data_IF_349310468108
#
_entry.id   IF_349310468108
#
_cell.length_a   1.000
_cell.length_b   1.000
_cell.length_c   1.000
_cell.angle_alpha   90.00
_cell.angle_beta   90.00
_cell.angle_gamma   90.00
#
_symmetry.space_group_name_H-M   'P 1'
#
loop_
_entity.id
_entity.type
_entity.pdbx_description
1 polymer ?
#
# COMPACT_ATOMS: atom_id res chain seq x y z
N UNK A 1 23.01 5.75 -6.91
CA UNK A 1 22.56 4.88 -5.65
C UNK A 1 22.26 5.34 -4.75
N UNK A 2 21.66 6.94 -4.38
CA UNK A 2 20.80 7.61 -3.39
C UNK A 2 19.21 7.16 -3.81
N UNK A 3 19.17 7.14 -4.73
CA UNK A 3 17.31 6.85 -4.99
C UNK A 3 16.78 5.65 -4.67
N UNK A 4 17.72 5.00 -4.58
CA UNK A 4 16.65 3.17 -4.40
C UNK A 4 16.76 3.56 -2.74
N UNK A 5 17.31 4.17 -2.00
CA UNK A 5 17.05 4.16 -0.22
C UNK A 5 15.92 5.07 -0.45
N UNK A 6 15.66 5.99 -0.84
CA UNK A 6 14.88 7.01 -0.75
C UNK A 6 13.62 6.44 -0.82
N UNK A 7 13.34 5.43 -1.55
CA UNK A 7 12.14 5.03 -1.91
C UNK A 7 11.69 3.75 -1.35
N UNK A 8 12.69 2.93 -0.48
CA UNK A 8 12.83 1.66 0.20
C UNK A 8 11.98 2.85 1.72
N UNK A 9 12.56 3.59 1.95
CA UNK A 9 11.89 4.62 3.44
C UNK A 9 10.48 4.70 2.99
N UNK A 10 9.90 5.06 1.27
CA UNK A 10 8.61 5.30 1.47
C UNK A 10 7.69 4.02 1.38
N UNK A 11 8.03 3.10 1.44
CA UNK A 11 7.23 1.89 1.42
C UNK A 11 7.25 1.64 2.67
N UNK A 12 8.24 1.20 3.70
CA UNK A 12 8.40 1.23 5.16
C UNK A 12 7.96 2.00 5.86
N UNK A 13 7.83 3.20 5.02
CA UNK A 13 6.96 4.58 6.31
C UNK A 13 5.60 4.09 5.94
N UNK A 14 5.77 3.57 4.57
CA UNK A 14 4.04 3.44 4.54
C UNK A 14 3.52 2.08 5.14
N UNK A 15 4.07 1.36 5.20
CA UNK A 15 3.20 0.00 5.92
C UNK A 15 3.95 0.68 7.88
N UNK A 16 4.63 1.40 8.25
CA UNK A 16 5.15 1.83 9.21
C UNK A 16 3.68 2.55 9.93
N UNK A 17 3.23 3.42 8.92
CA UNK A 17 1.97 4.20 9.21
C UNK A 17 1.40 3.66 9.07
N UNK A 18 0.98 2.50 8.37
CA UNK A 18 -0.32 1.62 8.13
C UNK A 18 -0.41 1.45 9.56
N UNK A 19 0.68 0.51 9.76
CA UNK A 19 0.73 -0.23 11.45
C UNK A 19 0.13 0.37 12.47
N UNK A 20 1.25 1.90 12.88
CA UNK A 20 0.51 2.96 13.78
C UNK A 20 -0.66 3.31 13.40
N UNK A 21 -1.20 3.38 12.33
CA UNK A 21 -2.25 3.86 12.36
C UNK A 21 -3.54 3.08 13.09
N UNK A 22 -3.16 1.66 12.69
CA UNK A 22 -4.14 0.62 13.23
C UNK A 22 -3.76 0.16 14.33
N UNK A 23 -2.85 0.85 15.59
CA UNK A 23 -2.85 0.60 16.67
C UNK A 23 -3.22 1.88 17.58
N UNK A 24 -3.61 2.72 16.93
CA UNK A 24 -4.59 3.63 17.56
C UNK A 24 -3.67 5.18 18.00
N UNK A 25 -2.32 5.17 16.84
CA UNK A 25 -2.03 6.44 17.31
C UNK A 25 -2.29 7.22 16.04
N UNK A 26 -3.79 7.05 15.89
CA UNK A 26 -4.70 8.29 15.46
C UNK A 26 -4.02 9.87 15.97
N UNK A 27 -3.70 10.16 16.94
CA UNK A 27 -4.08 11.26 17.36
C UNK A 27 -2.89 12.20 17.23
N UNK A 28 -1.67 11.51 17.64
CA UNK A 28 -0.37 12.02 16.73
C UNK A 28 0.07 12.08 15.99
N UNK A 29 -0.51 11.21 14.57
CA UNK A 29 0.00 11.90 13.34
C UNK A 29 -0.90 12.29 12.90
N UNK A 30 -2.07 12.41 13.33
CA UNK A 30 -3.05 13.23 13.10
C UNK A 30 -2.72 14.94 13.35
N UNK A 31 -2.16 15.38 14.22
CA UNK A 31 -1.43 16.55 14.35
C UNK A 31 0.00 16.93 13.62
N UNK A 32 0.20 16.09 13.17
CA UNK A 32 1.85 16.03 12.20
C UNK A 32 1.18 16.03 10.98
N UNK A 33 0.00 15.33 10.92
CA UNK A 33 -0.38 15.34 9.28
C UNK A 33 -1.38 16.65 9.08
N UNK A 34 -2.38 16.71 10.32
CA UNK A 34 -3.25 18.44 10.06
C UNK A 34 -2.54 19.31 9.79
N UNK A 35 -1.05 19.30 9.98
CA UNK A 35 -0.31 20.72 10.00
C UNK A 35 0.26 20.44 8.57
N UNK A 36 0.22 19.45 7.91
CA UNK A 36 1.00 19.64 6.29
C UNK A 36 -0.12 19.47 5.46
N UNK A 37 -1.34 18.68 5.46
CA UNK A 37 -2.59 18.13 4.87
C UNK A 37 -4.00 18.86 4.39
N UNK A 38 -4.21 20.07 5.57
CA UNK A 38 -5.32 20.79 5.34
C UNK A 38 -5.61 20.86 3.74
N UNK A 39 -6.38 20.02 3.59
CA UNK A 39 -6.62 19.89 1.76
C UNK A 39 -8.21 19.78 1.62
N UNK A 40 -8.88 20.75 0.81
CA UNK A 40 -10.38 20.92 0.81
C UNK A 40 -10.72 18.50 0.14
N UNK A 41 -11.60 18.70 0.36
CA UNK A 41 -12.40 16.61 0.03
C UNK A 41 -11.83 17.01 -1.44
N UNK A 42 -12.69 17.93 -2.24
CA UNK A 42 -12.66 18.17 -3.95
C UNK A 42 -10.79 17.93 -4.45
N UNK A 43 -9.78 18.78 -3.43
CA UNK A 43 -8.25 18.67 -3.86
C UNK A 43 -7.98 16.41 -3.44
N UNK A 44 -8.81 16.21 -2.43
CA UNK A 44 -8.32 14.65 -2.70
C UNK A 44 -9.11 14.27 -3.60
N UNK A 45 -10.16 14.54 -3.99
CA UNK A 45 -10.80 13.64 -5.61
C UNK A 45 -9.79 14.02 -6.65
N UNK A 46 -9.74 14.85 -6.57
CA UNK A 46 -8.82 15.42 -7.81
C UNK A 46 -7.09 14.29 -7.91
N UNK A 47 -6.89 14.63 -6.91
CA UNK A 47 -5.92 13.43 -6.68
C UNK A 47 -5.84 12.34 -6.82
N UNK A 48 -7.02 11.84 -6.33
CA UNK A 48 -7.42 9.99 -6.44
C UNK A 48 -7.37 9.78 -7.97
N UNK A 49 -8.27 10.98 -8.91
CA UNK A 49 -7.86 10.65 -9.79
C UNK A 49 -7.06 10.61 -10.76
N UNK A 50 -5.61 11.09 -10.61
CA UNK A 50 -4.09 10.73 -11.09
C UNK A 50 -4.05 9.36 -11.03
N UNK A 51 -4.25 8.19 -10.25
CA UNK A 51 -4.36 7.38 -9.82
C UNK A 51 -5.18 6.28 -10.38
N UNK A 52 -6.01 6.10 -9.98
CA UNK A 52 -7.24 5.92 -10.78
C UNK A 52 -8.95 6.65 -10.54
N UNK A 53 -10.35 5.67 -11.30
CA UNK A 53 -11.33 6.33 -11.02
C UNK A 53 -11.95 5.66 -9.68
N UNK A 54 -12.07 6.25 -8.52
CA UNK A 54 -12.60 5.24 -7.70
C UNK A 54 -13.82 5.65 -6.93
N UNK A 55 -14.95 5.83 -8.31
CA UNK A 55 -16.30 6.15 -7.95
C UNK A 55 -17.15 5.28 -7.94
N UNK A 56 -16.38 3.82 -8.29
CA UNK A 56 -17.21 2.35 -8.41
C UNK A 56 -16.94 1.62 -7.04
N UNK A 57 -16.42 2.50 -5.92
CA UNK A 57 -16.29 1.84 -4.84
C UNK A 57 -16.85 2.09 -3.76
N UNK A 58 -17.12 1.07 -3.04
CA UNK A 58 -18.71 1.01 -2.41
C UNK A 58 -18.49 1.61 -0.83
N UNK A 59 -20.03 2.04 -0.46
CA UNK A 59 -19.90 2.86 1.45
C UNK A 59 -18.93 2.20 2.36
N UNK A 60 -18.64 0.83 2.24
CA UNK A 60 -17.53 0.42 3.13
C UNK A 60 -16.46 0.78 3.70
N UNK A 61 -16.24 1.31 2.01
CA UNK A 61 -14.98 1.78 2.14
C UNK A 61 -14.71 3.47 2.15
N UNK A 62 -13.57 3.93 2.73
CA UNK A 62 -13.27 5.19 2.67
C UNK A 62 -11.86 5.86 2.48
N UNK A 63 -11.94 6.75 1.23
CA UNK A 63 -10.57 7.28 1.03
C UNK A 63 -10.19 8.53 2.26
N UNK A 64 -9.10 7.86 2.97
CA UNK A 64 -8.71 8.42 4.06
C UNK A 64 -7.42 9.94 3.49
N UNK A 65 -7.00 9.49 2.48
CA UNK A 65 -5.60 10.51 2.07
C UNK A 65 -5.59 10.18 0.53
N UNK A 66 -5.41 10.97 -0.48
CA UNK A 66 -4.97 11.38 -1.52
C UNK A 66 -4.01 12.31 -1.83
N UNK A 67 -2.63 11.72 -2.04
CA UNK A 67 -1.52 12.68 -1.91
C UNK A 67 -0.29 12.37 -2.62
N UNK A 68 0.35 13.43 -3.06
CA UNK A 68 1.71 13.74 -3.48
C UNK A 68 2.89 12.90 -2.40
N UNK A 69 3.50 11.63 -2.24
CA UNK A 69 4.23 11.48 -1.33
C UNK A 69 5.51 11.28 -1.99
N UNK A 70 6.55 12.23 -1.85
CA UNK A 70 7.75 11.74 -1.83
C UNK A 70 8.08 11.80 -3.65
N UNK A 71 7.42 12.29 -4.31
CA UNK A 71 7.24 12.80 -5.87
C UNK A 71 6.13 11.86 -6.52
N UNK A 72 5.74 10.74 -5.61
CA UNK A 72 4.87 10.04 -6.09
C UNK A 72 3.37 10.30 -6.10
N UNK A 73 1.97 10.17 -6.77
CA UNK A 73 0.77 10.29 -6.63
C UNK A 73 0.25 8.32 -5.49
N UNK A 74 -0.49 9.31 -4.73
CA UNK A 74 -0.74 7.55 -4.15
C UNK A 74 -2.54 8.04 -3.56
N UNK A 75 -2.96 6.62 -3.05
CA UNK A 75 -4.59 6.91 -2.40
C UNK A 75 -4.14 5.45 -1.26
N UNK A 76 -4.79 5.89 -0.06
CA UNK A 76 -5.00 5.69 1.08
C UNK A 76 -6.57 4.98 1.17
N UNK A 77 -7.44 4.34 1.54
CA UNK A 77 -8.24 3.88 1.86
C UNK A 77 -8.45 3.04 2.64
N UNK A 78 -9.44 2.68 3.59
CA UNK A 78 -9.85 2.39 4.70
C UNK A 78 -11.38 1.36 3.83
N UNK A 79 -11.72 0.22 4.69
CA UNK A 79 -11.99 -0.71 4.83
C UNK A 79 -13.13 -0.52 5.99
N UNK A 80 -14.35 0.36 6.79
CA UNK A 80 -14.46 0.77 7.69
C UNK A 80 -15.06 0.29 9.09
N UNK A 81 -15.61 -1.34 8.85
CA UNK A 81 -15.52 -2.18 9.56
C UNK A 81 -13.95 -2.97 10.31
N UNK A 82 -13.21 -3.03 9.65
CA UNK A 82 -12.67 -4.06 9.46
C UNK A 82 -10.87 -3.61 10.23
N UNK A 83 -10.97 -1.96 9.68
CA UNK A 83 -9.75 -0.93 9.57
C UNK A 83 -8.12 -1.66 8.74
N UNK A 84 -8.95 -2.86 7.70
CA UNK A 84 -8.43 -3.10 6.59
C UNK A 84 -7.76 -1.82 5.77
N UNK A 85 -6.42 -1.87 5.35
CA UNK A 85 -6.01 -0.73 4.70
C UNK A 85 -5.73 -1.31 3.10
N UNK A 86 -5.93 -0.30 2.30
CA UNK A 86 -5.99 -0.43 0.90
C UNK A 86 -5.19 1.17 0.46
N UNK A 87 -3.87 0.72 -1.01
CA UNK A 87 -3.10 1.73 -0.70
C UNK A 87 -3.04 1.24 -2.58
N UNK A 88 -2.79 2.32 -3.52
CA UNK A 88 -2.99 2.54 -4.56
C UNK A 88 -1.73 3.60 -4.72
N UNK A 89 -0.44 3.15 -5.53
CA UNK A 89 0.46 4.17 -5.18
C UNK A 89 0.82 4.32 -7.14
N UNK A 90 0.80 5.70 -8.05
CA UNK A 90 1.29 5.69 -9.20
C UNK A 90 2.82 5.65 -9.06
N UNK A 91 3.42 4.68 -9.78
CA UNK A 91 4.67 3.87 -9.70
C UNK A 91 5.66 4.39 -11.49
N UNK A 92 4.88 4.77 -12.04
CA UNK A 92 5.13 5.11 -13.49
C UNK A 92 6.63 5.58 -13.75
N UNK A 93 6.70 6.30 -12.74
CA UNK A 93 7.91 7.40 -12.75
C UNK A 93 9.38 6.80 -12.29
N UNK A 94 9.31 5.79 -11.85
CA UNK A 94 10.51 4.89 -11.35
C UNK A 94 9.86 3.67 -10.64
N UNK A 95 9.96 2.45 -11.39
CA UNK A 95 9.29 1.37 -10.81
C UNK A 95 10.17 0.96 -9.52
N UNK A 96 9.08 0.18 -9.25
CA UNK A 96 10.22 -0.10 -7.52
C UNK A 96 9.80 -1.72 -7.87
N UNK A 97 8.44 -1.68 -8.22
CA UNK A 97 8.09 -3.58 -8.59
C UNK A 97 7.95 -3.66 -9.59
N UNK A 98 7.85 -4.59 -10.82
CA UNK A 98 7.44 -5.02 -11.84
C UNK A 98 6.39 -5.82 -11.98
N UNK A 99 5.81 -6.05 -12.97
CA UNK A 99 4.72 -7.38 -13.03
C UNK A 99 5.67 -8.61 -13.03
N UNK A 100 6.60 -8.65 -13.74
CA UNK A 100 7.59 -9.71 -13.57
C UNK A 100 8.04 -10.24 -12.26
N UNK A 101 8.38 -9.40 -11.53
CA UNK A 101 9.28 -9.21 -9.93
C UNK A 101 7.94 -10.19 -8.96
N UNK A 102 6.30 -10.00 -9.37
CA UNK A 102 5.44 -10.71 -8.69
C UNK A 102 5.21 -11.58 -9.37
N UNK A 103 5.46 -12.35 -10.56
CA UNK A 103 5.62 -13.65 -11.31
C UNK A 103 6.77 -14.25 -10.89
N UNK A 104 7.77 -14.44 -10.81
CA UNK A 104 8.68 -14.87 -10.79
C UNK A 104 8.92 -15.06 -9.46
N UNK A 105 8.52 -14.32 -8.26
CA UNK A 105 8.60 -14.67 -7.05
C UNK A 105 10.12 -14.17 -6.34
N UNK A 106 10.62 -13.07 -7.12
CA UNK A 106 11.66 -12.42 -6.94
C UNK A 106 11.24 -11.01 -5.86
N UNK A 107 10.49 -10.98 -5.80
CA UNK A 107 9.54 -9.84 -5.38
C UNK A 107 10.31 -10.05 -3.55
N UNK A 108 10.14 -11.80 -3.18
CA UNK A 108 10.53 -11.95 -1.85
C UNK A 108 12.01 -11.34 -1.44
N UNK A 109 13.05 -11.96 -2.50
CA UNK A 109 14.48 -11.02 -2.36
C UNK A 109 14.97 -9.82 -2.58
N UNK A 110 13.73 -9.16 -2.90
CA UNK A 110 13.63 -7.67 -3.58
C UNK A 110 13.37 -7.69 -2.03
N UNK A 111 12.15 -7.31 -1.79
CA UNK A 111 11.28 -6.73 -0.39
C UNK A 111 12.20 -7.01 0.63
N UNK A 112 12.97 -8.75 1.08
CA UNK A 112 13.59 -8.85 1.97
C UNK A 112 15.01 -7.95 2.32
N UNK A 113 16.10 -7.97 1.01
CA UNK A 113 17.02 -6.82 0.65
C UNK A 113 17.01 -5.18 0.70
N UNK A 114 16.07 -5.30 0.40
CA UNK A 114 15.34 -3.64 0.62
C UNK A 114 14.76 -3.16 2.25
N UNK A 115 14.07 -3.98 2.57
CA UNK A 115 13.81 -4.04 4.12
C UNK A 115 15.25 -4.12 4.91
N UNK A 116 15.58 -5.16 4.88
CA UNK A 116 16.86 -5.14 5.74
C UNK A 116 18.07 -4.14 5.22
N UNK A 117 18.04 -3.18 4.75
CA UNK A 117 18.74 -2.24 5.20
C UNK A 117 18.23 -0.70 5.19
N UNK A 118 17.10 -0.82 5.04
CA UNK A 118 16.43 0.45 6.49
C UNK A 118 16.18 -0.38 7.77
N UNK A 119 17.25 0.67 8.71
CA UNK A 119 16.88 0.58 9.98
C UNK A 119 16.85 2.27 9.80
N UNK A 120 15.67 2.35 10.11
CA UNK A 120 14.75 3.24 10.72
C UNK A 120 14.06 3.75 11.82
N UNK A 121 14.69 4.64 12.83
CA UNK A 121 14.74 4.69 14.37
C UNK A 121 14.47 3.16 15.00
N UNK A 122 14.98 2.39 14.51
CA UNK A 122 14.75 0.79 15.12
C UNK A 122 13.66 0.47 14.97
N UNK A 123 12.62 0.67 13.70
CA UNK A 123 11.72 0.16 12.99
C UNK A 123 12.39 -1.05 12.69
N UNK A 124 11.98 -2.25 11.98
CA UNK A 124 12.97 -2.88 11.30
C UNK A 124 11.48 -4.24 11.15
N UNK A 125 12.07 -4.85 9.93
CA UNK A 125 11.23 -5.97 9.72
C UNK A 125 11.71 -7.36 10.06
N UNK A 126 11.00 -8.00 10.76
CA UNK A 126 11.55 -8.88 11.66
C UNK A 126 11.29 -10.14 10.67
N UNK A 127 10.31 -10.37 9.91
CA UNK A 127 10.21 -11.75 9.80
C UNK A 127 8.98 -11.23 8.29
N UNK A 128 9.58 -11.80 6.56
CA UNK A 128 9.04 -11.52 5.71
C UNK A 128 8.82 -12.97 4.90
N UNK A 129 7.41 -13.66 4.64
CA UNK A 129 7.26 -14.40 4.15
C UNK A 129 6.23 -14.16 2.90
N UNK A 130 6.19 -14.63 1.57
CA UNK A 130 5.17 -14.52 0.68
C UNK A 130 4.72 -15.65 0.76
N UNK A 131 3.47 -15.96 0.95
CA UNK A 131 2.48 -17.43 1.43
C UNK A 131 2.17 -17.62 0.46
N UNK A 132 1.61 -16.91 -0.65
CA UNK A 132 0.68 -17.51 -1.84
C UNK A 132 0.81 -16.50 -3.33
N UNK A 133 1.18 -17.15 -4.39
CA UNK A 133 0.97 -16.44 -5.37
C UNK A 133 -0.81 -16.56 -6.21
N UNK A 134 -1.28 -15.51 -6.93
CA UNK A 134 -2.31 -15.71 -7.41
C UNK A 134 -2.71 -14.33 -8.62
N UNK A 135 -3.64 -14.34 -8.46
CA UNK A 135 -4.43 -13.27 -9.58
C UNK A 135 -5.27 -12.62 -9.17
N UNK A 136 -6.34 -11.55 -9.27
CA UNK A 136 -7.03 -10.69 -9.15
C UNK A 136 -7.04 -9.44 -10.30
N UNK A 137 -8.85 -8.97 -9.98
CA UNK A 137 -8.75 -8.00 -10.98
C UNK A 137 -9.11 -6.83 -10.63
N UNK A 138 -8.08 -5.87 -11.36
CA UNK A 138 -7.89 -4.69 -11.30
C UNK A 138 -7.92 -3.52 -11.96
N UNK A 139 -8.71 -2.17 -12.53
CA UNK A 139 -8.00 -1.51 -14.00
C UNK A 139 -8.65 -2.49 -14.91
N UNK A 140 -9.67 -2.70 -14.94
CA UNK A 140 -10.20 -3.80 -16.09
C UNK A 140 -9.54 -5.11 -16.38
N UNK A 141 -8.03 -5.64 -15.86
CA UNK A 141 -7.25 -6.64 -16.47
C UNK A 141 -7.09 -7.51 -14.87
N UNK A 142 -7.04 -8.70 -15.60
CA UNK A 142 -6.05 -9.85 -14.62
C UNK A 142 -4.58 -9.57 -13.96
N UNK A 143 -4.64 -9.28 -12.85
CA UNK A 143 -3.17 -8.77 -12.28
C UNK A 143 -2.70 -9.53 -11.43
N UNK A 144 -1.58 -10.19 -11.78
CA UNK A 144 -0.76 -11.25 -10.72
C UNK A 144 -0.69 -10.49 -9.20
N UNK A 145 -0.88 -11.33 -7.66
CA UNK A 145 -0.91 -10.95 -6.64
C UNK A 145 0.19 -12.10 -5.65
N UNK A 146 1.10 -11.37 -5.29
CA UNK A 146 1.63 -12.13 -3.70
C UNK A 146 1.00 -11.47 -2.59
N UNK A 147 0.72 -12.70 -1.90
CA UNK A 147 0.45 -12.43 -0.58
C UNK A 147 1.43 -12.57 0.38
N UNK A 148 1.62 -12.06 1.02
CA UNK A 148 2.48 -11.97 2.53
C UNK A 148 2.07 -11.96 3.53
N UNK A 149 2.91 -12.65 4.76
CA UNK A 149 2.77 -12.31 6.35
C UNK A 149 4.52 -11.37 6.30
N UNK A 150 4.03 -10.25 7.74
CA UNK A 150 5.24 -9.73 7.42
C UNK A 150 5.15 -9.04 9.22
N UNK A 151 5.98 -9.45 10.10
CA UNK A 151 6.47 -8.69 11.42
C UNK A 151 7.20 -7.56 11.25
N UNK A 152 6.87 -6.48 12.13
CA UNK A 152 7.38 -5.16 12.28
C UNK A 152 7.95 -5.38 13.81
N UNK A 153 9.45 -5.12 13.90
CA UNK A 153 10.01 -4.73 15.57
C UNK A 153 9.47 -3.52 15.87
N UNK A 154 8.84 -3.85 17.30
CA UNK A 154 9.05 -2.82 18.38
C UNK A 154 7.33 -1.99 17.78
N UNK A 155 6.87 -2.87 17.30
CA UNK A 155 5.28 -2.62 16.92
C UNK A 155 4.46 -3.32 18.02
N UNK A 156 3.52 -2.74 18.87
CA UNK A 156 2.31 -3.61 19.44
C UNK A 156 1.51 -4.23 18.45
N UNK A 157 1.35 -4.17 17.17
CA UNK A 157 0.94 -5.18 16.20
C UNK A 157 1.21 -6.50 16.21
N UNK A 158 0.89 -7.41 16.27
CA UNK A 158 1.23 -8.76 15.99
C UNK A 158 1.67 -8.73 14.18
N UNK A 159 1.88 -9.98 13.98
CA UNK A 159 1.99 -10.50 12.67
C UNK A 159 0.58 -9.86 11.52
N UNK A 160 1.26 -8.96 10.56
CA UNK A 160 0.28 -8.69 9.24
C UNK A 160 0.23 -9.17 8.32
N UNK A 161 -0.92 -9.70 7.99
CA UNK A 161 -1.06 -10.09 6.69
C UNK A 161 -1.33 -9.21 5.47
N UNK A 162 -1.16 -9.35 3.95
CA UNK A 162 -1.40 -8.31 2.79
C UNK A 162 -1.19 -8.87 1.72
N UNK A 163 -1.36 -8.58 0.51
CA UNK A 163 -1.31 -8.37 -0.38
C UNK A 163 -0.76 -7.65 -1.13
N UNK A 164 0.63 -7.72 -2.52
CA UNK A 164 0.84 -6.72 -3.05
C UNK A 164 0.70 -7.31 -4.72
N UNK A 165 0.95 -6.21 -5.73
CA UNK A 165 0.27 -6.27 -6.84
C UNK A 165 0.53 -5.24 -7.58
N UNK A 166 0.83 -5.67 -9.62
CA UNK A 166 1.75 -4.33 -10.16
C UNK A 166 0.30 -4.68 -11.28
N UNK A 167 0.28 -3.43 -11.70
CA UNK A 167 -1.02 -3.40 -12.70
C UNK A 167 -0.29 -2.01 -13.68
N UNK A 168 -0.20 -2.65 -15.06
CA UNK A 168 -0.39 -1.82 -15.99
C UNK A 168 -1.24 -1.24 -16.62
N UNK A 169 -1.79 0.12 -16.34
CA UNK A 169 -3.01 0.47 -16.85
C UNK A 169 -3.15 1.06 -18.50
N UNK A 170 -3.69 1.16 -19.36
CA UNK A 170 -4.54 1.14 -20.85
C UNK A 170 -3.28 2.68 -21.07
N UNK A 171 -3.04 3.46 -20.31
CA UNK A 171 -2.08 4.93 -20.76
C UNK A 171 -0.48 4.12 -20.27
N UNK A 172 -0.23 3.36 -19.81
CA UNK A 172 1.06 2.38 -20.18
C UNK A 172 1.59 2.22 -18.98
N UNK A 173 1.10 3.13 -17.31
CA UNK A 173 1.29 3.57 -16.19
C UNK A 173 1.35 2.57 -15.18
N UNK A 174 2.70 2.62 -14.30
CA UNK A 174 2.24 0.90 -13.66
C UNK A 174 1.43 1.69 -12.43
N UNK A 175 1.01 0.61 -11.80
CA UNK A 175 0.43 0.96 -10.29
C UNK A 175 0.20 -0.14 -9.52
N UNK A 176 1.18 0.05 -8.20
CA UNK A 176 1.55 -0.74 -7.02
C UNK A 176 -0.48 -0.40 -6.48
N UNK A 177 -0.74 -1.95 -5.95
CA UNK A 177 -2.13 -2.18 -5.36
C UNK A 177 -1.36 -2.67 -3.87
N UNK A 178 -1.55 -2.54 -2.84
CA UNK A 178 -1.26 -2.96 -1.54
C UNK A 178 -2.78 -2.61 -0.65
N UNK A 179 -2.67 -3.94 -0.10
CA UNK A 179 -3.72 -4.06 0.81
C UNK A 179 -3.13 -4.76 2.50
N UNK A 180 -3.00 -4.42 3.46
CA UNK A 180 -2.48 -4.80 4.47
C UNK A 180 -3.70 -4.87 6.03
N UNK A 181 -3.58 -6.03 7.00
CA UNK A 181 -4.40 -5.86 8.01
C UNK A 181 -3.47 -6.50 9.51
N UNK A 182 -3.76 -6.30 10.34
CA UNK A 182 -3.59 -7.25 11.86
C UNK A 182 -3.83 -8.88 10.75
N UNK A 183 -2.65 -9.94 10.87
CA UNK A 183 -3.36 -11.02 10.61
C UNK A 183 -4.35 -11.66 10.57
N UNK A 184 -5.27 -11.37 11.67
CA UNK A 184 -5.73 -11.85 12.38
C UNK A 184 -7.56 -11.69 11.98
N UNK A 185 -6.91 -10.09 11.24
CA UNK A 185 -8.25 -9.52 10.24
C UNK A 185 -7.89 -9.14 9.14
N UNK A 186 -7.13 -10.23 8.28
CA UNK A 186 -6.90 -9.48 7.27
C UNK A 186 -7.79 -10.32 6.44
N UNK A 187 -8.67 -10.17 5.26
CA UNK A 187 -9.30 -10.34 4.24
C UNK A 187 -8.93 -10.59 2.74
N UNK A 188 -8.85 -11.46 2.30
CA UNK A 188 -8.13 -11.37 0.64
C UNK A 188 -9.60 -10.68 -0.27
N UNK A 189 -10.72 -11.31 0.25
CA UNK A 189 -11.89 -11.11 -0.45
C UNK A 189 -11.77 -9.27 -0.72
N UNK A 190 -11.76 -8.62 0.60
CA UNK A 190 -11.98 -6.96 0.87
C UNK A 190 -11.05 -6.63 0.33
N UNK A 191 -9.77 -6.94 -0.02
CA UNK A 191 -9.03 -6.65 -1.19
C UNK A 191 -9.55 -6.84 -2.53
N UNK A 192 -9.41 -8.04 -3.00
CA UNK A 192 -10.44 -8.65 -4.36
C UNK A 192 -11.39 -7.26 -4.94
N UNK A 193 -12.52 -7.31 -3.70
CA UNK A 193 -13.26 -5.77 -3.75
C UNK A 193 -13.30 -4.87 -4.47
N UNK A 194 -12.13 -4.58 -3.46
CA UNK A 194 -11.51 -2.89 -3.28
C UNK A 194 -10.96 -2.58 -4.45
N UNK A 195 -10.25 -3.27 -4.57
CA UNK A 195 -9.61 -3.31 -6.61
C UNK A 195 -9.81 -3.58 -7.64
N UNK A 196 -10.73 -4.64 -7.13
CA UNK A 196 -12.10 -4.94 -8.80
C UNK A 196 -12.92 -3.17 -9.30
N UNK A 197 -12.89 -2.50 -8.44
CA UNK A 197 -13.78 -1.37 -8.42
C UNK A 197 -13.27 -0.43 -9.04
N UNK A 198 -11.33 -0.05 -9.26
CA UNK A 198 -10.80 0.89 -9.87
C UNK A 198 -10.47 0.46 -11.11
N UNK A 199 -10.73 1.92 -11.88
CA UNK A 199 -10.74 2.11 -13.40
C UNK A 199 -9.31 2.57 -13.73
#
# INVERSE_FOLDING_TARGET
>A
MGCLKKFFKAIIIALAIIGFISIGGKEWIGTLIDKYVHKSPQTMIERARKVGDFSQINEEFEIEKANGMLGYNGVLAEHKASGQKMIVVDDSKKPIFTKSDIESGDIEAKLKNSLGKVKYQSIGLEDFEITKHGSMYSYGKTVPYARFNARITRFPVGAMSGVVAVVTTDSGDDRILISVNEKSKYSQLLAEEFFKKIK
#
